data_IF_589087154192
#
_entry.id   IF_589087154192
#
_cell.length_a   1.000
_cell.length_b   1.000
_cell.length_c   1.000
_cell.angle_alpha   90.00
_cell.angle_beta   90.00
_cell.angle_gamma   90.00
#
_symmetry.space_group_name_H-M   'P 1'
#
loop_
_entity.id
_entity.type
_entity.pdbx_description
1 polymer ?
#
# COMPACT_ATOMS: atom_id res chain seq x y z
N UNK A 1 28.88 8.84 5.29
CA UNK A 1 27.37 9.48 5.29
C UNK A 1 26.65 8.26 5.23
N UNK A 2 25.41 7.96 5.91
CA UNK A 2 24.76 6.24 5.83
C UNK A 2 23.87 6.42 4.67
N UNK A 3 23.56 5.37 3.99
CA UNK A 3 23.34 5.09 2.80
C UNK A 3 21.69 5.31 3.58
N UNK A 4 20.65 5.24 2.71
CA UNK A 4 19.08 5.32 2.81
C UNK A 4 18.52 4.37 3.55
N UNK A 5 18.21 3.67 4.58
CA UNK A 5 18.68 2.46 5.25
C UNK A 5 16.63 2.21 5.08
N UNK A 6 16.07 1.16 5.02
CA UNK A 6 14.89 0.13 4.51
C UNK A 6 13.82 1.08 5.28
N UNK A 7 14.16 1.57 6.87
CA UNK A 7 12.83 1.72 7.43
C UNK A 7 12.59 3.45 7.27
N UNK A 8 13.79 3.88 6.70
CA UNK A 8 13.69 5.86 6.10
C UNK A 8 13.29 5.84 4.76
N UNK A 9 13.29 4.59 3.68
CA UNK A 9 12.24 4.67 2.24
C UNK A 9 10.94 4.12 3.20
N UNK A 10 10.23 2.94 3.74
CA UNK A 10 9.43 2.97 4.32
C UNK A 10 8.71 4.33 5.14
N UNK A 11 9.29 4.60 6.01
CA UNK A 11 8.61 6.48 6.52
C UNK A 11 8.48 7.15 5.26
N UNK A 12 8.95 7.64 4.23
CA UNK A 12 8.88 8.45 2.95
C UNK A 12 7.48 7.85 2.48
N UNK A 13 7.08 6.21 2.20
CA UNK A 13 6.61 5.79 1.56
C UNK A 13 4.99 6.26 2.58
N UNK A 14 5.02 6.24 3.74
CA UNK A 14 4.19 6.31 4.29
C UNK A 14 3.71 7.55 4.64
N UNK A 15 4.75 8.81 4.37
CA UNK A 15 4.20 10.21 4.67
C UNK A 15 3.67 10.55 2.96
N UNK A 16 4.11 10.02 1.92
CA UNK A 16 3.67 10.02 0.91
C UNK A 16 1.52 9.70 0.88
N UNK A 17 2.18 8.79 1.17
CA UNK A 17 0.38 8.16 1.43
C UNK A 17 -0.39 8.66 1.83
N UNK A 18 -0.02 9.25 3.04
CA UNK A 18 -0.72 10.36 3.74
C UNK A 18 -1.28 11.73 3.44
N UNK A 19 -0.26 11.91 2.83
CA UNK A 19 -0.27 13.55 1.96
C UNK A 19 -1.05 13.06 0.56
N UNK A 20 -1.34 12.15 0.18
CA UNK A 20 -1.94 11.90 -1.39
C UNK A 20 -3.40 11.74 -1.40
N UNK A 21 -4.02 12.33 -2.74
CA UNK A 21 -5.35 12.59 -2.54
C UNK A 21 -5.99 10.50 -3.03
N UNK A 22 -7.06 10.86 -2.39
CA UNK A 22 -7.63 9.35 -2.67
C UNK A 22 -8.22 8.64 -4.28
N UNK A 23 -7.60 9.56 -5.36
CA UNK A 23 -7.49 9.41 -6.54
C UNK A 23 -6.10 8.92 -6.97
N UNK A 24 -5.15 8.95 -5.79
CA UNK A 24 -3.89 8.65 -6.37
C UNK A 24 -3.58 6.80 -6.06
N UNK A 25 -2.38 6.83 -6.42
CA UNK A 25 -2.04 5.00 -6.91
C UNK A 25 -0.76 4.87 -5.70
N UNK A 26 -0.73 4.09 -5.24
CA UNK A 26 0.33 3.32 -4.41
C UNK A 26 0.62 2.27 -5.15
N UNK A 27 2.10 1.89 -5.08
CA UNK A 27 2.65 0.31 -5.43
C UNK A 27 2.93 -0.79 -4.17
N UNK A 28 2.96 -1.93 -4.48
CA UNK A 28 3.28 -2.81 -3.69
C UNK A 28 3.93 -2.81 -2.08
N UNK A 29 5.06 -2.30 -2.46
CA UNK A 29 5.87 -1.81 -1.42
C UNK A 29 5.41 -1.10 0.07
N UNK A 30 4.74 0.40 -0.55
CA UNK A 30 3.58 0.68 0.29
C UNK A 30 2.68 0.27 0.95
N UNK A 31 1.84 -0.83 -0.35
CA UNK A 31 1.32 -1.87 0.86
C UNK A 31 1.43 -2.34 1.77
N UNK A 32 2.93 -3.00 1.30
CA UNK A 32 3.49 -3.67 2.52
C UNK A 32 3.63 -2.96 3.88
N UNK A 33 4.43 -1.78 3.67
CA UNK A 33 4.58 -0.93 4.44
C UNK A 33 3.20 -0.42 5.42
N UNK A 34 2.05 0.05 4.72
CA UNK A 34 0.86 0.20 5.44
C UNK A 34 0.36 -0.76 6.24
N UNK A 35 0.78 -1.98 5.71
CA UNK A 35 0.02 -2.91 6.43
C UNK A 35 1.02 -4.27 7.26
N UNK A 36 2.23 -3.32 7.62
CA UNK A 36 3.86 -4.11 7.92
C UNK A 36 3.41 -5.88 7.76
N UNK A 37 3.11 -6.26 6.35
CA UNK A 37 2.62 -7.65 5.64
C UNK A 37 4.14 -7.60 4.48
N UNK A 38 4.02 -9.02 4.25
CA UNK A 38 5.11 -9.43 3.19
C UNK A 38 3.96 -9.50 1.90
N UNK A 39 4.94 -9.11 0.82
CA UNK A 39 4.20 -9.04 -0.60
C UNK A 39 3.27 -10.08 -0.99
N UNK A 40 3.96 -11.60 -0.51
CA UNK A 40 3.25 -12.43 -0.18
C UNK A 40 1.61 -12.51 0.10
N UNK A 41 1.48 -11.98 1.19
CA UNK A 41 0.25 -11.99 2.18
C UNK A 41 -0.38 -10.54 1.41
N UNK A 42 -0.15 -9.48 0.63
CA UNK A 42 -0.72 -8.75 0.23
C UNK A 42 -1.42 -9.37 -1.00
N UNK A 43 -0.70 -9.94 -1.82
CA UNK A 43 -1.60 -11.12 -2.78
C UNK A 43 -2.81 -11.33 -2.47
N UNK A 44 -2.36 -12.30 -1.40
CA UNK A 44 -3.50 -13.26 -0.40
C UNK A 44 -4.43 -12.66 -0.38
N UNK A 45 -4.32 -11.38 0.27
CA UNK A 45 -5.43 -10.80 0.87
C UNK A 45 -6.46 -9.71 -0.15
N UNK A 46 -5.21 -9.56 -1.24
CA UNK A 46 -6.26 -8.65 -1.95
C UNK A 46 -7.14 -9.77 -3.24
N UNK A 47 -6.71 -11.14 -3.45
CA UNK A 47 -7.12 -12.43 -3.71
C UNK A 47 -8.79 -12.66 -3.13
N UNK A 48 -8.07 -12.58 -1.91
CA UNK A 48 -9.54 -13.00 -0.80
C UNK A 48 -10.88 -11.87 -0.51
N UNK A 49 -10.27 -10.71 -0.96
CA UNK A 49 -11.18 -9.76 -0.53
C UNK A 49 -10.91 -8.69 0.36
N UNK A 50 -9.99 -9.04 1.39
CA UNK A 50 -9.62 -8.21 2.66
C UNK A 50 -8.94 -7.43 2.25
N UNK A 51 -7.96 -7.01 0.89
CA UNK A 51 -7.61 -6.16 0.68
C UNK A 51 -8.62 -5.33 -0.89
N UNK A 52 -8.49 -4.40 -1.13
CA UNK A 52 -9.30 -3.77 -2.24
C UNK A 52 -7.77 -4.49 -3.27
N UNK A 53 -8.44 -4.63 -4.61
CA UNK A 53 -7.85 -5.48 -5.25
C UNK A 53 -7.09 -4.28 -6.62
N UNK A 54 -5.83 -5.09 -6.56
CA UNK A 54 -4.86 -4.40 -7.40
C UNK A 54 -5.74 -3.71 -8.94
N UNK A 55 -5.12 -2.74 -9.45
CA UNK A 55 -5.32 -2.27 -10.94
C UNK A 55 -4.22 -2.58 -11.43
N UNK A 56 -4.30 -2.57 -12.21
CA UNK A 56 -2.71 -3.37 -13.69
C UNK A 56 -3.29 -2.26 -14.77
N UNK A 57 -2.03 -1.07 -14.35
CA UNK A 57 -1.29 -0.14 -15.19
C UNK A 57 -0.46 -0.31 -16.57
N UNK A 58 -0.90 -0.81 -17.44
CA UNK A 58 0.29 -1.26 -18.37
C UNK A 58 0.98 -2.55 -18.22
N UNK A 59 1.89 -3.00 -18.53
CA UNK A 59 2.42 -4.66 -18.84
C UNK A 59 2.88 -4.64 -17.40
N UNK A 60 3.63 -3.95 -16.70
CA UNK A 60 4.35 -4.60 -15.81
C UNK A 60 3.61 -3.96 -14.34
N UNK A 61 3.04 -3.12 -14.08
CA UNK A 61 2.57 -1.71 -13.44
C UNK A 61 1.35 -2.14 -12.73
N UNK A 62 1.65 -2.85 -11.22
CA UNK A 62 0.50 -3.15 -10.47
C UNK A 62 0.09 -2.15 -9.52
N UNK A 63 -0.80 -1.51 -9.11
CA UNK A 63 -1.19 -0.09 -8.33
C UNK A 63 -2.28 -0.56 -7.35
N UNK A 64 -2.35 0.14 -6.49
CA UNK A 64 -3.56 0.09 -5.38
C UNK A 64 -4.09 1.52 -5.49
N UNK A 65 -5.52 1.72 -5.24
CA UNK A 65 -5.95 3.03 -5.51
C UNK A 65 -6.19 3.76 -3.69
N UNK A 66 -5.34 4.95 -3.29
CA UNK A 66 -4.86 5.33 -1.73
C UNK A 66 -6.11 5.32 -0.73
N UNK A 67 -7.38 5.64 -1.93
CA UNK A 67 -8.69 5.87 -1.13
C UNK A 67 -9.10 4.48 -0.63
N UNK A 68 -9.04 3.20 -1.75
CA UNK A 68 -9.71 1.58 -1.28
C UNK A 68 -8.70 1.50 0.27
N UNK A 69 -7.46 1.71 -0.03
CA UNK A 69 -6.29 1.47 1.05
C UNK A 69 -6.69 2.00 2.25
N UNK A 70 -7.07 3.57 2.20
CA UNK A 70 -7.34 3.90 3.72
C UNK A 70 -9.17 3.73 4.00
N UNK A 71 -9.80 3.17 3.38
CA UNK A 71 -11.33 2.69 3.92
C UNK A 71 -10.80 1.10 3.73
N UNK A 72 -9.75 0.07 3.67
CA UNK A 72 -9.42 -0.62 4.36
C UNK A 72 -8.55 -0.88 5.95
N UNK A 73 -7.94 0.27 6.35
CA UNK A 73 -7.61 1.17 6.82
C UNK A 73 -8.45 1.02 8.12
N UNK A 74 -9.37 1.66 7.98
CA UNK A 74 -10.54 2.09 8.27
C UNK A 74 -11.01 1.19 9.24
N UNK A 75 -11.61 0.27 8.39
CA UNK A 75 -11.88 -1.10 9.05
C UNK A 75 -11.14 -1.83 9.82
N UNK A 76 -9.87 -1.83 9.84
CA UNK A 76 -9.15 -2.32 10.92
C UNK A 76 -9.16 -1.82 12.23
N UNK A 77 -8.93 -0.71 12.39
CA UNK A 77 -9.06 0.00 12.97
C UNK A 77 -10.80 0.42 13.80
N UNK A 78 -11.57 -0.07 12.86
CA UNK A 78 -12.93 -0.10 13.75
C UNK A 78 -13.61 -1.28 14.53
N UNK A 79 -12.61 -2.55 13.98
CA UNK A 79 -12.81 -3.37 14.70
C UNK A 79 -12.51 -3.75 16.40
#
# INVERSE_FOLDING_TARGET
>A
MSATSSADRTCEALRRFDAAPDAAFVRLRTVCALFEISPATVWRRSKSGELPAPIRIGKRCTVWQVGQLRESLRAIWAR
#
